data_IF_359890178696
#
_entry.id   IF_359890178696
#
_cell.length_a   1.000
_cell.length_b   1.000
_cell.length_c   1.000
_cell.angle_alpha   90.00
_cell.angle_beta   90.00
_cell.angle_gamma   90.00
#
_symmetry.space_group_name_H-M   'P 1'
#
loop_
_entity.id
_entity.type
_entity.pdbx_description
1 polymer ?
#
# COMPACT_ATOMS: atom_id res chain seq x y z
N UNK A 1 11.89 -38.12 62.78
CA UNK A 1 11.15 -36.92 62.48
C UNK A 1 11.30 -35.93 61.67
N UNK A 2 11.07 -35.68 60.11
CA UNK A 2 11.87 -34.64 59.26
C UNK A 2 10.81 -33.50 58.98
N UNK A 3 11.65 -32.50 59.58
CA UNK A 3 10.97 -31.24 59.49
C UNK A 3 10.89 -30.47 57.97
N UNK A 4 9.64 -30.56 57.19
CA UNK A 4 9.15 -29.76 56.15
C UNK A 4 9.19 -28.44 56.02
N UNK A 5 10.15 -28.21 55.17
CA UNK A 5 10.74 -26.50 54.88
C UNK A 5 9.20 -25.99 54.06
N UNK A 6 9.04 -24.97 54.82
CA UNK A 6 7.67 -23.90 53.96
C UNK A 6 8.22 -23.74 52.97
N UNK A 7 7.30 -23.85 52.49
CA UNK A 7 7.43 -22.89 50.60
C UNK A 7 6.45 -21.77 50.85
N UNK A 8 7.47 -20.43 51.45
CA UNK A 8 6.45 -19.39 51.08
C UNK A 8 7.58 -18.30 51.43
N UNK A 9 7.27 -17.13 50.43
CA UNK A 9 8.55 -15.82 50.31
C UNK A 9 9.89 -15.99 49.44
N UNK A 10 8.91 -16.90 48.28
CA UNK A 10 10.36 -16.54 47.18
C UNK A 10 9.72 -15.59 45.97
N UNK A 11 11.07 -14.49 46.47
CA UNK A 11 11.93 -13.81 45.27
C UNK A 11 10.99 -13.12 44.22
N UNK A 12 10.57 -11.98 45.20
CA UNK A 12 10.17 -10.63 43.97
C UNK A 12 11.23 -9.70 43.50
N UNK A 13 12.28 -9.52 42.89
CA UNK A 13 13.36 -9.09 42.71
C UNK A 13 12.51 -7.42 41.87
N UNK A 14 12.59 -6.41 42.44
CA UNK A 14 12.09 -5.16 42.33
C UNK A 14 12.66 -4.78 41.19
N UNK A 15 13.76 -5.24 40.70
CA UNK A 15 14.79 -4.23 39.64
C UNK A 15 14.01 -5.21 38.18
N UNK A 16 13.64 -6.77 38.43
CA UNK A 16 13.03 -7.27 37.33
C UNK A 16 11.46 -5.96 36.33
N UNK A 17 11.26 -5.83 38.10
CA UNK A 17 9.36 -5.45 37.40
C UNK A 17 9.95 -3.58 36.44
N UNK A 18 11.26 -2.97 36.94
CA UNK A 18 11.20 -1.90 36.19
C UNK A 18 11.62 -2.51 34.64
N UNK A 19 12.81 -3.36 34.27
CA UNK A 19 12.72 -4.19 33.55
C UNK A 19 11.92 -4.20 32.29
N UNK A 20 10.79 -4.77 32.87
CA UNK A 20 9.45 -5.46 32.37
C UNK A 20 8.99 -3.75 31.90
N UNK A 21 8.67 -2.91 32.86
CA UNK A 21 7.62 -1.43 32.48
C UNK A 21 8.58 -0.88 31.29
N UNK A 22 10.28 -1.09 31.60
CA UNK A 22 10.59 -0.55 29.96
C UNK A 22 10.78 -0.95 28.63
N UNK A 23 10.13 -2.08 28.49
CA UNK A 23 10.43 -3.03 27.66
C UNK A 23 8.54 -2.82 26.80
N UNK A 24 7.83 -2.94 27.95
CA UNK A 24 6.38 -2.53 27.52
C UNK A 24 6.11 -0.90 26.81
N UNK A 25 6.76 0.26 27.56
CA UNK A 25 7.18 1.11 27.38
C UNK A 25 7.43 1.66 25.84
N UNK A 26 8.72 1.00 25.40
CA UNK A 26 9.20 0.32 23.97
C UNK A 26 8.27 -0.03 22.86
N UNK A 27 7.22 -1.36 23.51
CA UNK A 27 6.66 -2.06 22.45
C UNK A 27 5.24 -0.91 22.16
N UNK A 28 5.01 0.11 23.00
CA UNK A 28 3.99 0.80 22.90
C UNK A 28 4.46 2.16 21.68
N UNK A 29 5.55 2.48 21.32
CA UNK A 29 6.01 3.38 20.86
C UNK A 29 6.46 3.02 19.39
N UNK A 30 6.65 1.43 19.31
CA UNK A 30 6.45 0.94 17.87
C UNK A 30 5.45 0.66 17.52
N UNK A 31 4.28 0.94 18.25
CA UNK A 31 2.77 0.49 17.70
C UNK A 31 2.16 1.18 17.06
N UNK A 32 2.65 2.97 16.67
CA UNK A 32 1.63 3.60 15.94
C UNK A 32 2.37 4.48 14.90
N UNK A 33 3.18 3.57 14.11
CA UNK A 33 3.57 4.60 12.88
C UNK A 33 2.07 4.64 11.73
N UNK A 34 1.92 5.98 11.44
CA UNK A 34 0.80 6.51 10.52
C UNK A 34 1.02 5.27 9.10
N UNK A 35 0.28 4.42 8.69
CA UNK A 35 0.38 3.67 7.30
C UNK A 35 -0.59 4.09 6.80
N UNK A 36 -0.42 4.34 5.70
CA UNK A 36 -1.36 4.33 4.05
C UNK A 36 -1.30 3.47 3.72
N UNK A 37 -2.80 2.95 3.86
CA UNK A 37 -2.77 1.60 2.64
C UNK A 37 -4.14 1.96 1.70
N UNK A 38 -3.93 1.20 0.25
CA UNK A 38 -4.16 1.39 -0.60
C UNK A 38 -5.79 0.55 -0.29
N UNK A 39 -7.23 0.83 -0.19
CA UNK A 39 -8.03 0.48 0.02
C UNK A 39 -8.44 -0.43 -0.77
N UNK A 40 -9.21 -1.79 -0.31
CA UNK A 40 -9.53 -2.73 -1.51
C UNK A 40 -10.67 -2.60 -2.39
N UNK A 41 -11.49 -1.71 -2.65
CA UNK A 41 -12.47 -1.34 -3.65
C UNK A 41 -11.40 -0.43 -4.57
N UNK A 42 -10.30 0.71 -3.85
CA UNK A 42 -9.31 0.94 -5.13
C UNK A 42 -8.20 0.18 -6.10
N UNK A 43 -8.20 -1.51 -5.35
CA UNK A 43 -7.43 -2.13 -6.11
C UNK A 43 -7.86 -2.85 -6.84
N UNK A 44 -9.39 -2.90 -6.47
CA UNK A 44 -10.66 -3.90 -7.72
C UNK A 44 -10.78 -2.88 -8.84
N UNK A 45 -10.93 -1.77 -8.43
CA UNK A 45 -11.10 -0.48 -9.44
C UNK A 45 -9.77 -0.72 -10.68
N UNK A 46 -8.97 -0.53 -10.44
CA UNK A 46 -7.40 -0.35 -10.54
C UNK A 46 -7.44 -2.07 -11.76
N UNK A 47 -7.93 -3.00 -11.33
CA UNK A 47 -7.85 -4.38 -11.93
C UNK A 47 -8.68 -4.66 -13.02
N UNK A 48 -9.31 -3.36 -13.85
CA UNK A 48 -10.06 -3.70 -14.96
C UNK A 48 -9.40 -3.86 -16.41
N UNK A 49 -9.01 -5.78 -16.17
CA UNK A 49 -8.03 -6.90 -16.94
C UNK A 49 -8.86 -6.58 -18.66
N UNK A 50 -10.15 -6.38 -19.15
CA UNK A 50 -10.47 -5.92 -20.19
C UNK A 50 -9.84 -4.49 -20.83
N UNK A 51 -9.84 -3.76 -20.23
CA UNK A 51 -9.12 -2.45 -20.80
C UNK A 51 -8.07 -2.21 -21.16
N UNK A 52 -7.16 -3.38 -20.22
CA UNK A 52 -5.86 -3.31 -20.46
C UNK A 52 -5.52 -4.26 -22.04
N UNK A 53 -6.56 -4.79 -21.82
CA UNK A 53 -6.29 -5.92 -23.56
C UNK A 53 -6.88 -4.64 -25.11
N UNK A 54 -7.95 -4.18 -24.68
CA UNK A 54 -8.22 -3.68 -25.62
C UNK A 54 -7.10 -2.14 -26.05
N UNK A 55 -6.76 -2.03 -24.92
CA UNK A 55 -5.20 -0.73 -24.88
C UNK A 55 -4.51 -1.63 -25.43
N UNK A 56 -3.98 -2.53 -25.25
CA UNK A 56 -2.48 -3.09 -26.33
C UNK A 56 -3.04 -3.70 -27.43
N UNK A 57 -4.15 -3.87 -28.30
CA UNK A 57 -4.25 -4.00 -29.29
C UNK A 57 -4.34 -2.30 -29.89
N UNK A 58 -4.92 -1.35 -29.20
CA UNK A 58 -4.57 -0.44 -29.43
C UNK A 58 -3.46 0.40 -29.81
N UNK A 59 -2.65 0.20 -29.16
CA UNK A 59 -1.25 0.30 -29.09
C UNK A 59 -0.09 0.03 -30.35
N UNK A 60 -0.46 -1.59 -30.31
CA UNK A 60 0.12 -2.06 -31.26
C UNK A 60 -0.04 -1.90 -32.76
N UNK A 61 -1.50 -1.50 -32.83
CA UNK A 61 -1.83 -0.79 -33.97
C UNK A 61 -1.36 0.46 -34.66
N UNK A 62 -1.72 1.47 -33.74
CA UNK A 62 -0.42 2.80 -33.44
C UNK A 62 0.88 2.44 -34.11
N UNK A 63 1.53 1.69 -33.09
CA UNK A 63 3.06 1.17 -33.65
C UNK A 63 2.97 1.22 -34.84
N UNK A 64 2.88 0.27 -35.48
CA UNK A 64 2.82 -0.03 -37.16
C UNK A 64 2.52 1.21 -38.06
N UNK A 65 1.46 1.74 -37.44
CA UNK A 65 1.02 3.30 -38.38
C UNK A 65 2.05 3.88 -38.36
N UNK A 66 3.14 4.42 -37.43
CA UNK A 66 4.06 5.35 -36.80
C UNK A 66 5.21 4.56 -37.45
N UNK A 67 5.58 3.52 -37.57
CA UNK A 67 7.00 3.18 -38.51
C UNK A 67 6.26 3.17 -39.78
N UNK A 68 5.69 2.66 -40.60
CA UNK A 68 5.11 3.05 -41.67
C UNK A 68 5.09 4.56 -42.14
N UNK A 69 5.13 5.18 -41.05
CA UNK A 69 4.94 7.07 -41.47
C UNK A 69 3.64 7.36 -42.04
N UNK A 70 2.22 6.16 -41.67
CA UNK A 70 1.13 6.35 -41.81
C UNK A 70 -0.08 7.69 -40.81
N UNK A 71 1.05 7.39 -40.00
CA UNK A 71 0.28 8.14 -38.50
C UNK A 71 0.12 9.49 -38.88
N UNK A 72 -1.08 10.14 -39.27
CA UNK A 72 -1.53 11.85 -39.36
C UNK A 72 -1.68 11.61 -37.36
N UNK A 73 -1.39 13.30 -37.10
CA UNK A 73 -1.80 13.55 -36.10
C UNK A 73 -2.68 14.74 -35.86
N UNK A 74 -3.78 14.30 -35.28
CA UNK A 74 -5.49 15.35 -35.41
C UNK A 74 -5.16 15.88 -34.07
N UNK A 75 -5.22 17.67 -34.46
CA UNK A 75 -4.73 18.54 -33.51
C UNK A 75 -6.17 18.97 -33.05
N UNK A 76 -7.26 18.94 -33.77
CA UNK A 76 -8.65 18.78 -33.40
C UNK A 76 -8.69 17.82 -32.51
N UNK A 77 -8.35 16.72 -32.40
CA UNK A 77 -9.05 15.49 -31.22
C UNK A 77 -8.27 16.00 -30.60
N UNK A 78 -7.24 15.92 -30.51
CA UNK A 78 -6.24 15.98 -29.26
C UNK A 78 -6.62 17.56 -28.24
N UNK A 79 -6.50 19.24 -28.96
CA UNK A 79 -7.24 19.98 -27.78
C UNK A 79 -8.78 19.56 -27.24
N UNK A 80 -9.29 18.80 -28.25
CA UNK A 80 -10.61 18.15 -27.32
C UNK A 80 -10.55 17.22 -26.28
N UNK A 81 -9.14 16.34 -26.64
CA UNK A 81 -9.07 15.55 -25.47
C UNK A 81 -8.29 16.05 -24.16
N UNK A 82 -7.42 17.21 -24.98
CA UNK A 82 -7.22 17.57 -22.89
C UNK A 82 -8.14 18.72 -22.20
N UNK A 83 -9.31 19.38 -23.31
CA UNK A 83 -10.32 20.15 -22.42
C UNK A 83 -11.33 18.76 -21.94
N UNK A 84 -11.28 17.69 -22.81
CA UNK A 84 -12.54 16.80 -21.82
C UNK A 84 -11.94 16.12 -20.80
N UNK A 85 -10.12 16.48 -20.48
CA UNK A 85 -9.66 15.54 -19.12
C UNK A 85 -9.44 16.89 -18.59
N UNK A 86 -9.01 17.97 -18.26
CA UNK A 86 -8.51 19.08 -17.91
C UNK A 86 -9.61 19.76 -17.63
N UNK A 87 -10.49 19.81 -18.92
CA UNK A 87 -11.85 21.21 -18.61
C UNK A 87 -12.64 20.83 -17.45
N UNK A 88 -13.25 19.63 -17.34
CA UNK A 88 -14.37 19.59 -15.77
C UNK A 88 -13.71 20.33 -15.15
N UNK A 89 -14.18 21.39 -14.56
CA UNK A 89 -14.43 21.60 -13.30
C UNK A 89 -15.92 21.24 -13.16
#
# INVERSE_FOLDING_TARGET
MKINQTPGIHGINPYQKQLKKTDEAKTVSAAARDKLEISKAAKEMQGSTRILAERREKIAFLKEQVANGTYKTDAQATAKAMLNFYGKQ
#
